data_IF_275628350183
#
_entry.id   IF_275628350183
#
_cell.length_a   1.000
_cell.length_b   1.000
_cell.length_c   1.000
_cell.angle_alpha   90.00
_cell.angle_beta   90.00
_cell.angle_gamma   90.00
#
_symmetry.space_group_name_H-M   'P 1'
#
loop_
_entity.id
_entity.type
_entity.pdbx_description
1 polymer ?
#
# COMPACT_ATOMS: atom_id res chain seq x y z
N UNK A 1 -14.03 7.12 -21.14
CA UNK A 1 -12.92 6.73 -20.67
C UNK A 1 -13.49 5.99 -19.14
N UNK A 2 -12.44 5.27 -18.25
CA UNK A 2 -12.88 4.98 -17.27
C UNK A 2 -11.99 5.11 -16.57
N UNK A 3 -11.47 5.65 -15.17
CA UNK A 3 -10.81 6.10 -14.23
C UNK A 3 -10.61 5.05 -13.15
N UNK A 4 -9.48 4.43 -13.11
CA UNK A 4 -9.31 3.27 -11.98
C UNK A 4 -8.19 3.96 -11.12
N UNK A 5 -7.84 3.22 -10.00
CA UNK A 5 -6.93 3.71 -8.79
C UNK A 5 -5.98 2.11 -8.59
N UNK A 6 -4.62 2.40 -8.95
CA UNK A 6 -4.19 1.58 -8.95
C UNK A 6 -2.83 1.56 -7.71
N UNK A 7 -3.12 0.53 -6.79
CA UNK A 7 -2.26 0.49 -5.46
C UNK A 7 -0.82 -0.44 -6.04
N UNK A 8 -0.24 0.38 -5.35
CA UNK A 8 1.40 -0.84 -5.27
C UNK A 8 1.92 -0.88 -4.90
N UNK A 9 1.87 -2.22 -4.01
CA UNK A 9 2.23 -2.24 -3.00
C UNK A 9 4.10 -3.10 -2.80
N UNK A 10 5.21 -2.06 -2.08
CA UNK A 10 6.42 -2.66 -2.66
C UNK A 10 6.55 -2.64 -0.77
N UNK A 11 6.87 -3.97 -0.83
CA UNK A 11 7.54 -4.20 0.51
C UNK A 11 9.24 -4.74 0.44
N UNK A 12 9.82 -4.37 1.70
CA UNK A 12 11.50 -4.22 1.81
C UNK A 12 11.19 -5.01 2.98
N UNK A 13 12.31 -6.33 2.71
CA UNK A 13 12.47 -7.08 4.35
C UNK A 13 14.12 -7.22 4.31
N UNK A 14 14.77 -6.90 5.18
CA UNK A 14 16.20 -7.10 5.44
C UNK A 14 16.55 -8.34 5.24
N UNK A 15 15.77 -9.36 4.88
CA UNK A 15 16.24 -10.98 4.68
C UNK A 15 15.79 -11.50 3.37
N UNK A 16 14.88 -10.68 2.88
CA UNK A 16 14.28 -11.05 1.90
C UNK A 16 14.46 -10.34 0.41
N UNK A 17 14.62 -10.46 -0.99
CA UNK A 17 14.52 -9.82 -1.80
C UNK A 17 13.01 -9.05 -1.77
N UNK A 18 13.31 -7.79 -2.06
CA UNK A 18 12.13 -6.85 -2.51
C UNK A 18 10.93 -7.59 -3.47
N UNK A 19 9.98 -7.36 -2.65
CA UNK A 19 8.78 -7.67 -3.36
C UNK A 19 7.61 -6.30 -4.03
N UNK A 20 6.75 -6.57 -4.94
CA UNK A 20 6.29 -5.46 -5.79
C UNK A 20 5.08 -6.32 -6.06
N UNK A 21 3.60 -6.04 -5.18
CA UNK A 21 2.40 -6.33 -6.28
C UNK A 21 1.68 -5.30 -6.60
N UNK A 22 0.38 -5.34 -7.36
CA UNK A 22 -0.73 -4.47 -7.26
C UNK A 22 -1.99 -4.78 -7.20
N UNK A 23 -2.90 -3.69 -6.69
CA UNK A 23 -4.01 -4.04 -6.88
C UNK A 23 -5.09 -2.87 -7.56
N UNK A 24 -6.31 -3.33 -8.08
CA UNK A 24 -6.93 -2.04 -9.18
C UNK A 24 -8.19 -1.82 -8.41
N UNK A 25 -8.68 -1.01 -7.81
CA UNK A 25 -9.55 -0.16 -7.70
C UNK A 25 -11.14 0.86 -8.80
N UNK A 26 -11.84 0.10 -8.44
CA UNK A 26 -13.14 1.40 -9.34
C UNK A 26 -12.67 3.23 -8.65
N UNK A 27 -12.65 3.03 -7.30
CA UNK A 27 -12.63 3.95 -6.31
C UNK A 27 -11.76 4.13 -5.51
N UNK A 28 -11.41 5.95 -5.30
CA UNK A 28 -10.51 5.51 -4.36
C UNK A 28 -10.79 5.93 -3.07
N UNK A 29 -11.88 6.02 -2.65
CA UNK A 29 -12.10 5.51 -1.18
C UNK A 29 -11.92 3.97 -0.88
N UNK A 30 -12.11 3.11 -1.76
CA UNK A 30 -12.70 1.45 -1.81
C UNK A 30 -10.77 1.46 -1.62
N UNK A 31 -10.01 2.08 -2.53
CA UNK A 31 -8.66 1.64 -2.30
C UNK A 31 -7.83 2.65 -0.94
N UNK A 32 -8.49 3.24 -0.51
CA UNK A 32 -8.14 3.91 0.77
C UNK A 32 -8.47 2.57 1.75
N UNK A 33 -9.97 2.08 1.79
CA UNK A 33 -10.34 1.61 2.85
C UNK A 33 -10.07 0.18 2.70
N UNK A 34 -8.98 -0.77 1.45
CA UNK A 34 -8.29 -1.40 1.42
C UNK A 34 -6.74 -1.55 2.06
N UNK A 35 -6.37 -0.31 2.13
CA UNK A 35 -5.18 0.09 2.87
C UNK A 35 -4.78 0.12 4.01
N UNK A 36 -6.16 0.69 4.16
CA UNK A 36 -6.30 0.77 5.98
C UNK A 36 -6.56 -0.67 6.43
N UNK A 37 -7.12 -1.56 5.99
CA UNK A 37 -7.27 -3.09 6.53
C UNK A 37 -6.10 -3.89 6.14
N UNK A 38 -4.98 -3.63 5.54
CA UNK A 38 -3.72 -3.91 5.43
C UNK A 38 -2.64 -3.84 6.28
N UNK A 39 -2.76 -2.36 6.29
CA UNK A 39 -2.26 -1.80 7.78
C UNK A 39 -2.21 -2.29 8.77
N UNK A 40 -3.77 -2.61 8.98
CA UNK A 40 -3.96 -2.63 10.44
C UNK A 40 -3.45 -4.58 10.37
N UNK A 41 -3.70 -5.08 9.87
CA UNK A 41 -3.10 -6.40 9.65
C UNK A 41 -1.51 -6.44 10.04
N UNK A 42 -1.12 -5.88 9.14
CA UNK A 42 0.48 -5.71 8.57
C UNK A 42 0.96 -5.27 9.84
N UNK A 43 0.82 -4.31 10.82
CA UNK A 43 1.03 -3.51 11.72
C UNK A 43 1.14 -4.73 13.42
N UNK A 44 0.21 -5.78 13.51
CA UNK A 44 -0.22 -6.40 13.77
C UNK A 44 0.79 -8.08 13.92
N UNK A 45 0.94 -8.35 12.43
CA UNK A 45 1.79 -9.64 12.21
C UNK A 45 3.33 -8.82 12.36
N UNK A 46 4.11 -7.46 12.13
CA UNK A 46 5.35 -7.56 11.88
C UNK A 46 5.49 -6.69 12.90
N UNK A 47 4.86 -5.75 13.80
CA UNK A 47 5.24 -4.77 14.55
C UNK A 47 5.44 -3.68 14.19
N UNK A 48 5.17 -3.64 13.16
CA UNK A 48 5.39 -2.11 12.36
C UNK A 48 4.92 -0.64 12.91
N UNK A 49 5.52 0.55 12.73
CA UNK A 49 4.89 1.83 13.03
C UNK A 49 4.67 2.73 11.47
N UNK A 50 3.49 2.90 12.03
CA UNK A 50 3.15 4.03 10.59
C UNK A 50 3.76 5.25 10.38
N UNK A 51 4.12 5.38 9.61
CA UNK A 51 5.30 6.48 9.57
C UNK A 51 4.70 7.66 8.60
N UNK A 52 4.57 7.67 7.43
CA UNK A 52 3.65 8.52 6.50
C UNK A 52 2.27 7.88 5.85
N UNK A 53 0.90 8.87 6.02
CA UNK A 53 0.06 8.64 5.55
C UNK A 53 -0.70 10.03 4.97
N UNK A 54 -0.71 10.02 3.91
CA UNK A 54 -2.04 10.80 2.82
C UNK A 54 -3.03 10.26 2.50
N UNK A 55 -3.51 10.61 1.57
CA UNK A 55 -4.73 10.01 0.57
C UNK A 55 -4.16 9.24 -0.62
N UNK A 56 -3.46 9.12 -0.84
CA UNK A 56 -2.25 8.77 -1.97
C UNK A 56 -1.07 7.76 -1.53
N UNK A 57 -0.55 7.51 -0.46
CA UNK A 57 0.36 6.87 0.12
C UNK A 57 0.74 6.94 1.61
N UNK A 58 1.13 5.48 2.00
CA UNK A 58 1.24 5.48 3.22
C UNK A 58 2.72 4.40 3.30
N UNK A 59 3.29 4.59 3.65
CA UNK A 59 4.60 4.08 4.61
C UNK A 59 4.32 3.72 5.78
N UNK A 60 4.71 1.96 5.82
CA UNK A 60 4.89 1.68 7.22
C UNK A 60 6.71 1.24 7.62
N UNK A 61 7.06 1.47 8.29
CA UNK A 61 8.44 0.92 8.74
C UNK A 61 8.21 0.04 10.08
N UNK A 62 8.83 -0.52 9.90
CA UNK A 62 9.19 -1.79 11.03
C UNK A 62 10.96 -2.12 10.86
N UNK A 63 11.14 -2.67 12.24
CA UNK A 63 12.49 -3.33 12.78
C UNK A 63 13.40 -3.60 11.33
N UNK A 64 12.57 -4.89 10.50
CA UNK A 64 12.61 -6.01 9.89
C UNK A 64 12.20 -5.94 8.24
N UNK A 65 11.23 -4.79 8.51
CA UNK A 65 10.31 -4.76 7.00
C UNK A 65 10.18 -3.30 6.69
N UNK A 66 10.10 -2.71 5.63
CA UNK A 66 8.62 -1.56 5.06
C UNK A 66 8.25 -1.63 4.03
N UNK A 67 6.98 -1.16 4.35
CA UNK A 67 5.89 -1.77 3.31
C UNK A 67 5.56 -0.35 2.61
N UNK A 68 4.91 0.14 1.47
CA UNK A 68 4.92 1.40 1.38
C UNK A 68 3.71 0.84 -0.23
N UNK A 69 2.95 1.95 0.74
CA UNK A 69 1.54 1.72 -0.66
C UNK A 69 1.47 3.11 -1.34
N UNK A 70 1.19 2.79 -2.45
CA UNK A 70 0.66 3.95 -3.39
C UNK A 70 0.09 3.88 -4.38
N UNK A 71 -0.79 4.99 -4.20
CA UNK A 71 -2.09 4.69 -5.62
C UNK A 71 -1.79 5.72 -6.49
N UNK A 72 -1.94 5.14 -7.80
CA UNK A 72 -2.05 6.15 -9.16
C UNK A 72 -3.27 6.24 -9.49
N UNK A 73 -3.72 6.38 -10.13
CA UNK A 73 -5.14 7.46 -10.68
C UNK A 73 -4.63 7.13 -12.01
N UNK A 74 -5.13 6.10 -13.22
CA UNK A 74 -4.99 5.95 -13.91
C UNK A 74 -6.57 6.31 -14.90
N UNK A 75 -6.39 6.35 -16.09
CA UNK A 75 -7.51 6.48 -16.85
C UNK A 75 -7.15 5.22 -17.96
N UNK A 76 -8.30 4.56 -18.29
CA UNK A 76 -8.36 3.73 -19.44
C UNK A 76 -9.12 4.38 -20.61
N UNK A 77 -8.69 4.08 -21.84
CA UNK A 77 -8.95 4.30 -22.93
C UNK A 77 -10.14 3.32 -23.91
#
# INVERSE_FOLDING_TARGET
>A
MKTVYVVIISEMASTHANEVDTEVFTEHDTAVSWIENEIAEKMQTYNLEESVVDGWYVEIDGPTHTIQYDIRECTLH
#
